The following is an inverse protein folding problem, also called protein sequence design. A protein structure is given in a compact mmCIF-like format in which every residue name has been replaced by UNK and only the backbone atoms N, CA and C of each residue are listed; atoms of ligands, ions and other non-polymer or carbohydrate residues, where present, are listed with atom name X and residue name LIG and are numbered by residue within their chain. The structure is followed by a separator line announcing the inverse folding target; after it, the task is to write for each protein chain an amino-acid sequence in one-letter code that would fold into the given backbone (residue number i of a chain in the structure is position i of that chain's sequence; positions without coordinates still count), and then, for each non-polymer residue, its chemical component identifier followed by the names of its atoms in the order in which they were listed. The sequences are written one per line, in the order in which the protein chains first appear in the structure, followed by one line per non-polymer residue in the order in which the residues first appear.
data_IF_930156013503
#
_entry.id   IF_930156013503
#
_cell.length_a   1.000
_cell.length_b   1.000
_cell.length_c   1.000
_cell.angle_alpha   90.00
_cell.angle_beta   90.00
_cell.angle_gamma   90.00
#
_symmetry.space_group_name_H-M   'P 1'
#
loop_
_entity.id
_entity.type
_entity.pdbx_description
1 polymer ?
#
# COMPACT_ATOMS: atom_id res chain seq x y z
N UNK A 1 0.60 -13.38 6.10
CA UNK A 1 1.84 -13.04 7.62
C UNK A 1 2.74 -14.36 7.27
N UNK A 2 4.07 -14.70 7.61
CA UNK A 2 4.50 -15.70 7.66
C UNK A 2 4.75 -16.05 8.64
N UNK A 3 3.99 -15.18 9.74
CA UNK A 3 4.54 -15.35 11.59
C UNK A 3 2.89 -14.98 12.19
N UNK A 4 1.71 -16.16 11.27
CA UNK A 4 0.03 -15.70 12.11
C UNK A 4 0.17 -14.49 12.62
N UNK A 5 0.86 -13.58 12.04
CA UNK A 5 0.23 -12.02 12.65
C UNK A 5 -0.51 -11.64 11.88
N UNK A 6 -2.24 -11.14 11.92
CA UNK A 6 -3.08 -10.98 11.07
C UNK A 6 -2.58 -8.76 10.78
N UNK A 7 -2.50 -8.78 9.58
CA UNK A 7 -2.26 -7.18 8.84
C UNK A 7 -4.05 -7.05 8.95
N UNK A 8 -4.42 -6.13 9.33
CA UNK A 8 -5.97 -5.54 9.43
C UNK A 8 -5.56 -3.87 8.29
N UNK A 9 -6.27 -4.37 7.19
CA UNK A 9 -6.32 -3.21 5.84
C UNK A 9 -7.44 -3.11 6.08
N UNK A 10 -8.09 -1.44 5.89
CA UNK A 10 -9.21 -0.85 5.36
C UNK A 10 -9.17 0.54 4.27
N UNK A 11 -9.82 0.39 3.38
CA UNK A 11 -9.28 1.02 2.34
C UNK A 11 -10.60 1.70 1.62
N UNK A 12 -10.92 3.05 1.31
CA UNK A 12 -12.14 3.02 0.69
C UNK A 12 -11.82 4.69 0.12
N UNK A 13 -12.82 4.49 -0.95
CA UNK A 13 -12.56 5.39 -2.39
C UNK A 13 -13.76 7.09 -1.12
N UNK A 14 -13.61 8.35 -1.03
CA UNK A 14 -14.56 9.24 -0.18
C UNK A 14 -13.46 9.79 0.85
N UNK A 15 -14.31 10.54 1.90
CA UNK A 15 -13.92 11.30 2.80
C UNK A 15 -13.57 9.67 4.10
N UNK A 16 -12.50 10.54 5.06
CA UNK A 16 -12.27 9.64 5.69
C UNK A 16 -13.56 9.61 6.95
N UNK A 17 -14.09 10.27 7.25
CA UNK A 17 -15.46 10.73 7.73
C UNK A 17 -16.62 9.85 7.49
N UNK A 18 -16.79 9.23 6.30
CA UNK A 18 -17.48 8.57 5.53
C UNK A 18 -17.33 7.06 5.71
N UNK A 19 -16.12 7.13 5.71
CA UNK A 19 -15.14 5.38 5.93
C UNK A 19 -15.29 5.27 6.86
N UNK A 20 -14.50 5.75 8.06
CA UNK A 20 -14.18 5.53 9.35
C UNK A 20 -15.30 5.66 10.80
N UNK A 21 -16.37 6.56 10.19
CA UNK A 21 -17.36 7.68 11.34
C UNK A 21 -18.34 6.50 12.08
N UNK A 22 -18.38 5.17 11.64
CA UNK A 22 -18.21 4.42 12.60
C UNK A 22 -18.13 3.64 13.39
N UNK A 23 -18.67 3.70 15.06
CA UNK A 23 -18.74 3.36 16.18
C UNK A 23 -17.73 1.57 15.81
N UNK A 24 -18.08 0.84 14.91
CA UNK A 24 -17.53 -0.43 15.23
C UNK A 24 -15.80 -0.66 15.05
N UNK A 25 -15.24 0.78 14.31
CA UNK A 25 -13.96 0.47 13.63
C UNK A 25 -12.95 -0.07 14.62
N UNK A 26 -13.05 0.39 16.02
CA UNK A 26 -12.20 -0.70 17.06
C UNK A 26 -11.86 -1.82 16.61
N UNK A 27 -13.24 -2.31 16.38
CA UNK A 27 -13.24 -4.45 16.40
C UNK A 27 -12.81 -4.98 14.86
N UNK A 28 -12.66 -4.07 13.88
CA UNK A 28 -12.67 -4.25 12.54
C UNK A 28 -11.19 -3.78 12.40
N UNK A 29 -10.69 -3.38 12.97
CA UNK A 29 -8.85 -2.49 13.14
C UNK A 29 -8.84 -2.60 14.17
N UNK A 30 -8.68 -3.78 15.41
CA UNK A 30 -7.90 -4.59 16.25
C UNK A 30 -6.02 -3.69 16.51
N UNK A 31 -5.68 -3.53 17.14
CA UNK A 31 -4.06 -3.60 17.33
C UNK A 31 -3.76 -1.98 18.12
N UNK A 32 -2.33 -2.17 18.74
CA UNK A 32 -2.01 -1.06 18.96
C UNK A 32 -1.31 0.09 18.02
N UNK A 33 -1.21 -0.21 17.07
CA UNK A 33 0.12 0.61 15.72
C UNK A 33 -1.10 0.63 14.56
N UNK A 34 -0.68 1.77 14.39
CA UNK A 34 -1.28 2.06 12.70
C UNK A 34 -0.68 2.60 12.03
N UNK A 35 -0.78 2.70 10.49
CA UNK A 35 -0.53 3.93 9.43
C UNK A 35 -1.81 4.30 8.93
N UNK A 36 -1.97 5.49 8.44
CA UNK A 36 -3.28 6.15 7.56
C UNK A 36 -2.70 6.64 6.13
N UNK A 37 -3.46 6.13 5.30
CA UNK A 37 -3.26 7.52 3.84
C UNK A 37 -4.53 8.19 3.65
N UNK A 38 -4.38 9.44 3.46
CA UNK A 38 -5.72 10.45 2.47
C UNK A 38 -4.58 10.36 1.14
N UNK A 39 -5.33 10.04 0.14
CA UNK A 39 -5.11 10.55 -1.19
C UNK A 39 -5.52 11.76 -1.72
N UNK A 40 -5.11 12.64 -1.91
CA UNK A 40 -5.59 13.46 -3.16
C UNK A 40 -4.63 12.23 -4.58
N UNK A 41 -6.19 12.74 -5.84
CA UNK A 41 -5.72 11.79 -6.99
C UNK A 41 -4.99 12.60 -8.07
N UNK A 42 -3.54 11.64 -7.90
CA UNK A 42 -2.20 11.91 -8.72
C UNK A 42 -2.56 11.30 -9.90
N UNK A 43 -1.68 11.57 -11.01
CA UNK A 43 -1.09 10.95 -12.05
C UNK A 43 -1.20 8.82 -11.88
N UNK A 44 -1.94 8.29 -12.49
CA UNK A 44 -1.64 7.16 -12.30
C UNK A 44 -3.81 7.09 -11.86
N UNK A 45 -4.30 7.61 -11.74
CA UNK A 45 -5.71 7.66 -11.84
C UNK A 45 -6.56 7.26 -10.16
N UNK A 46 -7.67 7.35 -10.31
CA UNK A 46 -8.75 6.90 -8.94
C UNK A 46 -9.15 5.85 -8.31
N UNK A 47 -8.35 4.80 -9.08
CA UNK A 47 -8.48 3.29 -9.17
C UNK A 47 -8.41 3.00 -7.55
N UNK A 48 -9.41 2.23 -7.16
CA UNK A 48 -9.34 1.15 -5.66
C UNK A 48 -8.02 0.51 -5.26
N UNK A 49 -7.29 -0.03 -6.47
CA UNK A 49 -5.89 -0.65 -6.47
C UNK A 49 -4.53 0.48 -6.22
N UNK A 50 -4.85 1.65 -6.49
CA UNK A 50 -3.55 2.25 -6.04
C UNK A 50 -4.36 3.37 -4.83
N UNK A 51 -5.37 2.84 -4.08
CA UNK A 51 -5.46 2.99 -2.80
C UNK A 51 -4.56 2.45 -1.83
N UNK A 52 -4.08 3.08 -0.34
CA UNK A 52 -2.26 2.84 0.56
C UNK A 52 -3.31 2.64 1.58
N UNK A 53 -3.02 2.44 2.84
CA UNK A 53 -1.61 1.66 2.83
C UNK A 53 -1.70 0.27 1.87
N UNK A 54 -0.68 -0.15 0.93
CA UNK A 54 -0.22 -1.08 0.55
C UNK A 54 0.91 -1.96 1.27
N UNK A 55 0.07 -2.99 1.34
CA UNK A 55 0.54 -4.42 2.24
C UNK A 55 1.16 -5.58 1.03
N UNK A 56 2.37 -5.75 2.17
CA UNK A 56 2.96 -7.23 1.07
C UNK A 56 3.69 -7.99 2.21
N UNK A 57 3.72 -9.07 2.22
CA UNK A 57 4.60 -10.34 2.99
C UNK A 57 5.79 -10.60 2.05
N UNK A 58 6.57 -10.55 2.98
CA UNK A 58 8.54 -10.59 2.65
C UNK A 58 8.33 -11.89 3.20
N UNK A 59 10.12 -11.94 3.10
CA UNK A 59 10.70 -13.16 3.58
C UNK A 59 10.54 -12.93 5.29
N UNK A 60 11.14 -11.56 5.49
CA UNK A 60 11.23 -11.25 6.50
C UNK A 60 10.47 -10.68 7.66
N UNK A 61 9.08 -10.49 6.93
CA UNK A 61 7.39 -10.87 7.53
C UNK A 61 7.24 -9.52 6.80
N UNK A 62 5.47 -9.34 7.18
CA UNK A 62 4.87 -8.10 6.44
C UNK A 62 5.24 -7.12 6.42
N UNK A 63 5.07 -6.64 5.72
CA UNK A 63 5.12 -4.60 5.17
C UNK A 63 3.93 -3.85 5.18
N UNK A 64 3.85 -3.07 5.71
CA UNK A 64 3.01 -1.98 5.13
C UNK A 64 3.54 -0.55 4.75
N UNK A 65 3.18 0.22 3.58
CA UNK A 65 3.48 1.49 3.47
C UNK A 65 2.51 2.50 2.78
N UNK A 66 2.32 3.42 3.51
CA UNK A 66 1.92 4.95 3.04
C UNK A 66 3.11 5.61 2.91
N UNK A 67 2.77 6.65 1.42
CA UNK A 67 3.96 7.16 1.32
C UNK A 67 2.93 8.19 0.14
N UNK A 68 3.67 9.88 0.37
CA UNK A 68 3.15 10.76 -0.24
C UNK A 68 4.29 11.50 -1.27
N UNK A 69 4.23 11.29 -2.06
CA UNK A 69 5.43 12.04 -2.97
C UNK A 69 4.81 11.73 -4.58
N UNK A 70 6.27 11.63 -5.34
CA UNK A 70 6.16 10.58 -6.56
C UNK A 70 7.67 10.45 -7.04
N UNK A 71 7.73 8.94 -7.56
CA UNK A 71 9.12 8.68 -7.94
C UNK A 71 9.05 9.45 -9.63
N UNK A 72 9.82 9.82 -9.91
CA UNK A 72 10.58 10.95 -10.59
C UNK A 72 10.49 9.70 -12.14
N UNK A 73 11.50 8.60 -12.00
CA UNK A 73 12.03 7.42 -12.28
C UNK A 73 10.69 6.65 -12.35
N UNK A 74 9.34 6.44 -12.10
CA UNK A 74 8.40 5.50 -12.19
C UNK A 74 8.82 4.60 -12.86
N UNK A 75 8.45 5.06 -14.36
CA UNK A 75 8.60 3.98 -15.64
C UNK A 75 9.32 3.38 -15.56
N UNK A 76 10.73 3.83 -15.36
CA UNK A 76 11.84 2.76 -15.96
C UNK A 76 11.65 2.05 -14.67
N UNK A 77 12.08 2.42 -13.45
CA UNK A 77 11.62 1.59 -11.99
C UNK A 77 10.94 0.31 -12.75
N UNK A 78 9.76 0.99 -12.50
CA UNK A 78 8.50 -0.14 -13.53
C UNK A 78 9.20 -1.12 -14.50
N UNK A 79 9.54 -0.83 -15.19
CA UNK A 79 9.77 -1.58 -16.41
C UNK A 79 10.50 -3.00 -15.86
N UNK A 80 12.09 -1.93 -15.24
CA UNK A 80 12.92 -2.87 -15.15
C UNK A 80 12.38 -4.14 -13.96
N UNK A 81 11.50 -3.75 -13.31
CA UNK A 81 11.08 -4.48 -11.85
C UNK A 81 10.41 -5.51 -12.66
N UNK A 82 9.70 -5.11 -13.47
CA UNK A 82 8.35 -6.36 -14.53
C UNK A 82 9.38 -7.18 -15.18
N UNK A 83 10.91 -6.24 -16.02
CA UNK A 83 11.40 -7.13 -16.58
C UNK A 83 12.16 -8.43 -15.66
N UNK A 84 12.52 -8.13 -14.83
CA UNK A 84 12.63 -9.17 -13.81
C UNK A 84 12.20 -10.06 -13.17
N UNK A 85 10.91 -10.16 -13.17
CA UNK A 85 9.45 -10.86 -12.99
C UNK A 85 8.63 -10.16 -11.85
N UNK A 86 9.07 -9.20 -11.36
CA UNK A 86 8.15 -8.31 -10.59
C UNK A 86 6.39 -8.50 -11.39
N UNK A 87 5.17 -8.73 -9.95
CA UNK A 87 4.02 -8.24 -11.15
C UNK A 87 3.80 -7.33 -10.12
N UNK A 88 3.04 -6.69 -10.89
CA UNK A 88 2.35 -5.34 -10.21
C UNK A 88 1.20 -5.10 -10.43
N UNK A 89 -0.04 -4.73 -9.71
CA UNK A 89 -1.41 -4.79 -9.34
C UNK A 89 -2.02 -3.64 -9.46
N UNK A 90 -0.69 -2.56 -9.51
CA UNK A 90 -1.42 -0.97 -9.23
C UNK A 90 -0.57 0.31 -10.11
N UNK A 91 -0.70 0.65 -10.41
CA UNK A 91 0.04 1.78 -11.40
C UNK A 91 0.47 3.02 -9.92
N UNK A 92 0.81 2.59 -9.14
CA UNK A 92 1.29 3.62 -7.89
C UNK A 92 3.07 3.37 -7.65
N UNK A 93 3.28 4.46 -7.60
CA UNK A 93 4.76 4.06 -7.00
C UNK A 93 4.94 3.89 -6.01
N UNK A 94 3.90 3.61 -4.90
CA UNK A 94 4.05 3.04 -3.48
C UNK A 94 4.52 1.75 -3.72
N UNK A 95 3.86 1.16 -4.85
CA UNK A 95 3.86 -0.39 -5.05
C UNK A 95 5.86 -0.68 -5.73
N UNK A 96 6.08 0.13 -6.15
CA UNK A 96 7.58 0.11 -7.01
C UNK A 96 8.43 -0.34 -5.82
N UNK A 97 8.14 1.16 -4.46
CA UNK A 97 8.84 0.85 -3.51
C UNK A 97 8.96 -0.12 -2.33
N UNK A 98 7.74 -0.84 -2.68
CA UNK A 98 7.74 -2.09 -2.07
C UNK A 98 8.36 -3.54 -2.72
N UNK A 99 8.28 -3.64 -4.10
CA UNK A 99 9.43 -4.62 -5.12
C UNK A 99 10.37 -4.04 -4.26
N UNK A 100 11.27 -2.48 -4.26
CA UNK A 100 12.19 -2.35 -3.93
C UNK A 100 13.05 -2.97 -2.57
N UNK A 101 11.91 -2.53 -1.91
CA UNK A 101 12.06 -2.88 -0.47
C UNK A 101 12.64 -4.77 -0.46
N UNK A 102 11.65 -5.31 -0.98
CA UNK A 102 11.52 -6.80 -1.11
C UNK A 102 13.02 -7.18 -1.76
N UNK A 103 13.78 -6.44 -2.58
CA UNK A 103 15.10 -6.68 -3.30
C UNK A 103 16.12 -6.05 -2.22
N UNK A 104 15.59 -5.25 -1.81
CA UNK A 104 17.00 -4.54 -0.52
C UNK A 104 17.89 -5.69 0.12
N UNK A 105 18.92 -5.83 0.23
CA UNK A 105 19.46 -6.82 1.57
C UNK A 105 20.42 -5.98 2.34
#
# INVERSE_FOLDING_TARGET
SVHDELFYTERHQGLVGEAFGNAELSKRLPGTAAIGHTRYSTAGGSFLRNIQPMFADLDQGGIAIAHNGNLTNFKYLHAQLVSEGAIFQSTSDSEAILHLIARSR
#
